data_IF_784895773398
#
_entry.id   IF_784895773398
#
_cell.length_a   1.000
_cell.length_b   1.000
_cell.length_c   1.000
_cell.angle_alpha   90.00
_cell.angle_beta   90.00
_cell.angle_gamma   90.00
#
_symmetry.space_group_name_H-M   'P 1'
#
loop_
_entity.id
_entity.type
_entity.pdbx_description
1 polymer ?
#
# COMPACT_ATOMS: atom_id res chain seq x y z
N UNK A 1 24.69 -10.54 -35.03
CA UNK A 1 25.75 -11.88 -34.87
C UNK A 1 26.82 -11.57 -34.21
N UNK A 2 26.65 -10.41 -33.60
CA UNK A 2 27.48 -9.52 -32.37
C UNK A 2 27.01 -9.29 -30.89
N UNK A 3 26.44 -10.51 -30.63
CA UNK A 3 25.87 -9.94 -29.53
C UNK A 3 26.65 -9.43 -28.43
N UNK A 4 27.72 -9.19 -27.84
CA UNK A 4 28.51 -8.40 -27.46
C UNK A 4 28.76 -6.77 -27.26
N UNK A 5 28.46 -6.50 -28.42
CA UNK A 5 28.10 -4.66 -28.83
C UNK A 5 26.67 -4.54 -28.92
N UNK A 6 25.94 -4.99 -28.07
CA UNK A 6 24.55 -5.03 -27.87
C UNK A 6 24.87 -4.57 -26.69
N UNK A 7 23.99 -3.47 -25.79
CA UNK A 7 23.41 -3.31 -24.21
C UNK A 7 22.14 -4.17 -23.69
N UNK A 8 22.26 -5.47 -23.22
CA UNK A 8 20.90 -5.94 -23.18
C UNK A 8 20.03 -5.73 -21.66
N UNK A 9 19.06 -5.07 -22.57
CA UNK A 9 18.40 -4.12 -21.21
C UNK A 9 17.54 -5.64 -20.25
N UNK A 10 17.33 -6.21 -20.63
CA UNK A 10 16.81 -7.41 -20.00
C UNK A 10 17.74 -7.96 -19.00
N UNK A 11 19.03 -8.45 -19.38
CA UNK A 11 20.08 -8.43 -17.89
C UNK A 11 20.00 -7.30 -17.20
N UNK A 12 19.89 -6.23 -17.41
CA UNK A 12 20.40 -4.50 -16.71
C UNK A 12 18.89 -4.88 -16.06
N UNK A 13 17.64 -4.98 -16.59
CA UNK A 13 16.43 -4.88 -15.43
C UNK A 13 16.74 -5.86 -14.46
N UNK A 14 17.17 -7.35 -14.87
CA UNK A 14 17.26 -8.41 -13.39
C UNK A 14 18.15 -8.15 -12.57
N UNK A 15 19.41 -7.50 -12.99
CA UNK A 15 20.23 -7.23 -12.19
C UNK A 15 19.78 -5.56 -10.95
N UNK A 16 18.79 -4.78 -11.61
CA UNK A 16 17.97 -3.74 -11.32
C UNK A 16 16.99 -4.79 -10.07
N UNK A 17 15.71 -5.61 -10.73
CA UNK A 17 15.26 -6.65 -9.65
C UNK A 17 15.65 -6.96 -8.68
N UNK A 18 16.95 -7.72 -8.66
CA UNK A 18 17.87 -7.97 -7.73
C UNK A 18 17.98 -7.35 -6.72
N UNK A 19 18.40 -5.61 -7.03
CA UNK A 19 18.65 -4.80 -5.75
C UNK A 19 17.54 -4.18 -5.27
N UNK A 20 16.46 -4.17 -6.02
CA UNK A 20 14.99 -3.34 -5.59
C UNK A 20 14.23 -4.42 -4.58
N UNK A 21 14.26 -5.87 -4.53
CA UNK A 21 14.02 -6.55 -3.99
C UNK A 21 14.80 -6.67 -2.61
N UNK A 22 16.06 -5.98 -2.20
CA UNK A 22 16.79 -6.43 -0.79
C UNK A 22 15.93 -5.18 -0.12
N UNK A 23 15.72 -3.80 -1.19
CA UNK A 23 14.90 -3.06 -0.31
C UNK A 23 14.09 -3.37 0.83
N UNK A 24 12.97 -4.08 0.58
CA UNK A 24 12.36 -4.86 1.36
C UNK A 24 12.01 -4.73 3.26
N UNK A 25 11.51 -4.48 3.93
CA UNK A 25 11.78 -4.19 5.38
C UNK A 25 10.38 -5.37 5.86
N UNK A 26 10.49 -6.23 6.25
CA UNK A 26 9.31 -7.24 6.85
C UNK A 26 9.27 -6.46 8.24
N UNK A 27 9.76 -6.47 9.07
CA UNK A 27 9.87 -5.86 10.78
C UNK A 27 8.96 -4.81 10.65
N UNK A 28 9.25 -3.68 9.60
CA UNK A 28 8.11 -2.60 9.78
C UNK A 28 7.58 -2.80 9.01
N UNK A 29 6.65 -3.98 8.14
CA UNK A 29 5.41 -4.13 7.20
C UNK A 29 5.57 -3.88 5.74
N UNK A 30 7.01 -3.18 5.12
CA UNK A 30 7.30 -2.73 3.87
C UNK A 30 7.66 -3.88 2.79
N UNK A 31 7.14 -3.91 1.86
CA UNK A 31 7.03 -4.42 0.52
C UNK A 31 7.36 -3.87 -0.45
N UNK A 32 8.36 -4.45 -1.11
CA UNK A 32 8.54 -4.07 -3.02
C UNK A 32 8.79 -5.43 -3.30
N UNK A 33 7.82 -5.08 -4.93
CA UNK A 33 7.00 -6.15 -5.44
C UNK A 33 7.37 -5.79 -6.77
N UNK A 34 8.35 -6.52 -7.87
CA UNK A 34 8.15 -6.31 -9.49
C UNK A 34 7.00 -7.08 -9.58
N UNK A 35 6.28 -6.18 -10.27
CA UNK A 35 5.03 -6.69 -10.67
C UNK A 35 4.82 -6.75 -12.21
N UNK A 36 5.11 -5.78 -13.55
CA UNK A 36 5.31 -6.41 -14.35
C UNK A 36 6.38 -6.18 -15.22
N UNK A 37 6.66 -7.13 -16.06
CA UNK A 37 7.97 -7.01 -16.81
C UNK A 37 7.77 -6.96 -18.02
N UNK A 38 8.22 -6.00 -18.78
CA UNK A 38 8.13 -6.31 -20.51
C UNK A 38 9.46 -5.93 -20.98
N UNK A 39 10.08 -6.85 -21.99
CA UNK A 39 11.27 -6.67 -22.44
C UNK A 39 11.26 -7.27 -23.41
N UNK A 40 12.05 -7.08 -24.77
CA UNK A 40 12.96 -7.73 -25.95
C UNK A 40 11.25 -7.73 -27.20
N UNK A 41 11.40 -8.20 -28.07
CA UNK A 41 10.40 -8.21 -28.86
C UNK A 41 10.51 -9.63 -29.83
N UNK A 42 11.61 -10.12 -29.71
CA UNK A 42 12.07 -11.38 -31.03
C UNK A 42 13.14 -12.04 -29.97
N UNK A 43 13.08 -13.06 -30.69
CA UNK A 43 14.12 -14.15 -29.84
C UNK A 43 15.44 -14.09 -30.24
N UNK A 44 16.21 -13.66 -31.35
CA UNK A 44 17.37 -13.58 -31.95
C UNK A 44 17.85 -12.33 -31.53
N UNK A 45 17.44 -11.38 -30.91
CA UNK A 45 17.74 -10.05 -31.02
C UNK A 45 18.33 -9.34 -29.69
N UNK A 46 19.03 -8.44 -29.49
CA UNK A 46 19.62 -8.09 -27.77
C UNK A 46 18.42 -7.25 -27.66
N UNK A 47 17.39 -7.32 -26.48
CA UNK A 47 16.74 -5.92 -25.93
C UNK A 47 17.64 -5.08 -25.68
N UNK A 48 16.68 -4.13 -26.23
CA UNK A 48 16.99 -2.40 -26.54
C UNK A 48 16.53 -1.98 -25.52
N UNK A 49 15.32 -2.14 -24.86
CA UNK A 49 14.24 -1.72 -23.64
C UNK A 49 14.02 -2.79 -22.95
N UNK A 50 13.76 -2.24 -21.80
CA UNK A 50 12.64 -2.81 -20.83
C UNK A 50 11.87 -2.06 -19.77
N UNK A 51 10.98 -2.10 -19.09
CA UNK A 51 10.06 -1.61 -18.53
C UNK A 51 9.68 -2.54 -17.37
N UNK A 52 9.81 -2.03 -16.02
CA UNK A 52 9.26 -2.68 -14.99
C UNK A 52 8.72 -1.86 -14.12
N UNK A 53 7.48 -2.11 -13.61
CA UNK A 53 6.88 -2.07 -12.49
C UNK A 53 6.67 -2.64 -11.51
N UNK A 54 6.55 -1.37 -9.95
CA UNK A 54 6.74 -2.03 -8.92
C UNK A 54 5.62 -1.57 -7.98
N UNK A 55 5.17 -2.58 -7.64
CA UNK A 55 4.54 -2.13 -5.89
C UNK A 55 4.91 -2.08 -4.93
N UNK A 56 4.96 -1.23 -4.18
CA UNK A 56 5.89 -0.80 -2.77
C UNK A 56 4.34 -0.27 -1.71
N UNK A 57 4.47 -1.02 -0.57
CA UNK A 57 3.61 -0.58 0.43
C UNK A 57 4.14 -0.77 1.83
N UNK A 58 4.10 0.28 2.50
CA UNK A 58 4.30 0.47 3.89
C UNK A 58 3.04 1.05 4.74
N UNK A 59 3.37 0.19 6.12
CA UNK A 59 2.64 1.14 7.33
C UNK A 59 2.85 2.11 7.32
N UNK A 60 4.32 2.68 7.19
CA UNK A 60 4.86 3.87 7.59
C UNK A 60 5.03 4.81 6.68
N UNK A 61 5.43 5.99 6.73
CA UNK A 61 5.62 7.85 5.60
C UNK A 61 7.04 7.23 5.73
N UNK A 62 7.86 7.49 6.12
CA UNK A 62 9.12 7.57 6.60
C UNK A 62 9.77 6.32 5.64
N UNK A 63 9.16 4.88 6.33
CA UNK A 63 9.67 3.80 5.12
C UNK A 63 9.72 4.02 3.26
N UNK A 64 8.18 5.06 2.83
CA UNK A 64 7.62 4.86 1.52
C UNK A 64 8.76 6.06 0.84
N UNK A 65 9.44 7.12 1.68
CA UNK A 65 9.84 7.96 1.69
C UNK A 65 11.37 7.10 1.43
N UNK A 66 11.67 6.74 2.17
CA UNK A 66 13.46 5.67 2.24
C UNK A 66 13.18 4.87 1.11
N UNK A 67 12.17 4.11 0.74
CA UNK A 67 12.40 3.86 -0.77
C UNK A 67 12.44 4.28 -1.53
N UNK A 68 11.40 5.16 -1.97
CA UNK A 68 10.99 6.70 -2.99
C UNK A 68 12.46 6.76 -3.45
N UNK A 69 13.40 7.60 -2.17
CA UNK A 69 15.04 7.43 -2.45
C UNK A 69 16.06 6.35 -2.89
N UNK A 70 15.49 5.56 -2.58
CA UNK A 70 16.65 4.75 -2.56
C UNK A 70 16.21 4.24 -4.27
N UNK A 71 14.93 3.96 -4.69
CA UNK A 71 14.83 3.29 -6.13
C UNK A 71 15.19 4.28 -6.67
N UNK A 72 14.97 5.99 -6.72
CA UNK A 72 15.14 7.06 -7.62
C UNK A 72 17.05 7.45 -7.63
N UNK A 73 17.67 6.98 -6.60
CA UNK A 73 18.89 6.84 -6.52
C UNK A 73 19.80 5.40 -7.39
N UNK A 74 19.00 4.86 -7.91
CA UNK A 74 19.63 3.47 -8.69
C UNK A 74 20.13 3.89 -9.75
N UNK A 75 20.94 3.24 -10.03
CA UNK A 75 22.02 3.82 -11.13
C UNK A 75 22.69 2.44 -12.44
N UNK A 76 22.53 2.33 -13.51
CA UNK A 76 22.98 1.65 -14.40
C UNK A 76 24.12 0.37 -13.19
N UNK A 77 23.70 -0.57 -14.14
CA UNK A 77 24.57 -2.42 -13.76
C UNK A 77 25.69 -2.58 -14.94
N UNK A 78 24.93 -2.36 -15.82
CA UNK A 78 25.70 -2.49 -17.30
C UNK A 78 26.75 -1.17 -17.82
N UNK A 79 27.73 -1.18 -18.13
CA UNK A 79 28.52 -0.35 -19.29
C UNK A 79 27.44 0.07 -20.37
N UNK A 80 26.98 1.83 -20.14
CA UNK A 80 26.14 2.34 -21.24
C UNK A 80 24.89 1.91 -20.95
N UNK A 81 24.31 1.67 -20.29
CA UNK A 81 23.28 1.40 -20.32
C UNK A 81 22.36 2.55 -19.09
N UNK A 82 21.29 2.84 -19.82
CA UNK A 82 20.80 4.41 -18.83
C UNK A 82 19.46 3.35 -18.18
N UNK A 83 19.13 4.13 -16.73
CA UNK A 83 17.90 4.59 -16.49
C UNK A 83 17.13 5.22 -16.65
N UNK A 84 15.52 5.22 -16.06
CA UNK A 84 14.73 6.30 -16.61
C UNK A 84 13.74 5.83 -15.25
N UNK A 85 13.34 6.88 -14.22
CA UNK A 85 12.98 6.02 -12.95
C UNK A 85 11.51 7.05 -13.24
N UNK A 86 10.37 6.77 -13.07
CA UNK A 86 9.17 7.86 -12.89
C UNK A 86 8.58 7.10 -12.16
N UNK A 87 7.14 7.84 -11.90
CA UNK A 87 6.34 7.27 -10.18
C UNK A 87 7.73 8.33 -8.82
N UNK A 88 5.89 7.50 -8.26
CA UNK A 88 6.72 7.60 -6.34
C UNK A 88 5.36 7.48 -5.65
N UNK A 89 5.58 7.82 -4.77
CA UNK A 89 4.87 7.63 -3.48
C UNK A 89 2.92 8.33 -4.23
N UNK A 90 2.07 7.75 -4.03
CA UNK A 90 0.99 8.25 -5.13
C UNK A 90 -0.41 7.94 -3.92
N UNK A 91 -0.09 7.28 -2.26
CA UNK A 91 -0.95 7.21 -1.52
C UNK A 91 0.21 6.95 -0.53
N UNK A 92 -0.16 8.34 0.66
CA UNK A 92 0.62 7.90 2.02
C UNK A 92 0.11 7.05 2.92
N UNK A 93 0.51 6.57 3.79
CA UNK A 93 -0.11 5.56 4.76
C UNK A 93 -0.98 6.27 5.71
N UNK A 94 -2.43 5.84 6.28
CA UNK A 94 -2.88 6.01 6.88
C UNK A 94 -2.57 5.36 8.56
N UNK A 95 -1.50 5.71 9.32
CA UNK A 95 -0.28 5.73 10.57
C UNK A 95 -1.78 5.79 11.60
N UNK A 96 -1.24 4.65 12.75
CA UNK A 96 -1.87 4.75 14.01
C UNK A 96 -2.12 5.85 14.90
N UNK A 97 -1.13 7.17 14.21
CA UNK A 97 -1.03 8.45 15.09
C UNK A 97 -2.34 9.33 14.54
N UNK A 98 -2.86 8.97 13.45
CA UNK A 98 -4.25 9.80 12.97
C UNK A 98 -5.42 8.85 13.56
N UNK A 99 -5.24 7.75 13.78
CA UNK A 99 -6.65 6.83 14.00
C UNK A 99 -6.40 6.85 15.24
N UNK A 100 -5.78 6.50 16.50
CA UNK A 100 -6.15 5.63 17.78
C UNK A 100 -7.00 6.86 18.68
N UNK A 101 -7.24 8.34 18.23
CA UNK A 101 -7.72 8.93 18.89
C UNK A 101 -9.42 8.83 18.88
N UNK A 102 -9.88 8.74 17.61
CA UNK A 102 -11.26 8.07 17.27
C UNK A 102 -11.55 7.00 17.76
N UNK A 103 -10.62 6.17 17.83
CA UNK A 103 -10.98 4.75 18.00
C UNK A 103 -10.90 4.71 19.40
N UNK A 104 -10.33 5.32 20.46
CA UNK A 104 -10.40 5.46 21.44
C UNK A 104 -12.01 5.90 21.87
N UNK A 105 -12.69 7.08 20.79
CA UNK A 105 -14.08 7.39 21.76
C UNK A 105 -14.99 6.19 20.83
N UNK A 106 -14.49 5.50 19.67
CA UNK A 106 -15.15 4.38 19.12
C UNK A 106 -15.42 3.41 20.44
N UNK A 107 -14.73 3.26 20.78
CA UNK A 107 -14.43 1.94 21.75
C UNK A 107 -15.46 3.13 23.15
N UNK A 108 -15.40 3.57 23.29
CA UNK A 108 -16.01 4.15 24.22
C UNK A 108 -17.23 4.06 24.11
N UNK A 109 -17.83 4.63 22.97
CA UNK A 109 -19.27 4.44 22.27
C UNK A 109 -19.71 2.92 22.58
N UNK A 110 -19.21 2.14 22.04
CA UNK A 110 -19.32 0.86 22.14
C UNK A 110 -19.63 0.29 23.41
N UNK A 111 -18.69 0.67 24.22
CA UNK A 111 -18.95 0.16 25.69
C UNK A 111 -20.53 0.78 25.91
N UNK A 112 -21.19 1.65 25.80
CA UNK A 112 -22.44 2.42 26.34
C UNK A 112 -23.35 1.97 25.84
N UNK A 113 -22.93 1.03 24.19
CA UNK A 113 -24.28 -0.12 23.66
C UNK A 113 -23.76 -1.49 24.46
N UNK A 114 -23.23 -1.90 25.52
CA UNK A 114 -23.02 -2.58 25.76
C UNK A 114 -22.36 -4.20 24.68
N UNK A 115 -21.79 -3.39 23.64
CA UNK A 115 -20.74 -4.53 22.71
C UNK A 115 -19.39 -5.02 23.55
N UNK A 116 -19.23 -6.07 22.76
CA UNK A 116 -17.65 -6.18 22.70
C UNK A 116 -16.89 -5.53 22.35
N UNK A 117 -15.62 -5.39 23.01
CA UNK A 117 -14.70 -4.72 22.30
C UNK A 117 -14.23 -5.12 20.97
N UNK A 118 -14.15 -3.40 20.39
CA UNK A 118 -13.93 -3.49 18.73
C UNK A 118 -12.48 -3.39 18.49
N UNK A 119 -12.24 -4.66 18.19
CA UNK A 119 -10.90 -4.75 18.06
C UNK A 119 -10.42 -4.04 16.15
N UNK A 120 -8.90 -3.85 16.30
CA UNK A 120 -8.82 -3.01 14.79
C UNK A 120 -7.35 -3.73 14.47
N UNK A 121 -6.89 -3.45 13.59
CA UNK A 121 -5.92 -4.23 12.51
C UNK A 121 -5.07 -3.16 11.82
N UNK A 122 -4.17 -3.68 11.28
CA UNK A 122 -3.17 -2.30 9.88
C UNK A 122 -3.45 -3.81 8.93
N UNK A 123 -3.97 -2.96 7.64
CA UNK A 123 -4.11 -4.14 6.31
C UNK A 123 -3.38 -3.35 5.26
N UNK A 124 -3.10 -4.21 4.57
CA UNK A 124 -2.35 -3.42 3.18
C UNK A 124 -3.58 -2.91 1.61
N UNK A 125 -4.61 -2.77 2.26
CA UNK A 125 -5.44 -2.01 1.34
C UNK A 125 -5.34 -0.99 1.72
N UNK A 126 -5.56 0.01 0.97
CA UNK A 126 -6.37 1.86 1.02
C UNK A 126 -7.43 2.45 0.55
N UNK A 127 -7.83 3.41 1.18
CA UNK A 127 -8.86 3.70 1.28
C UNK A 127 -8.49 5.71 0.74
N UNK A 128 -9.95 6.67 0.57
CA UNK A 128 -9.54 7.86 0.85
C UNK A 128 -9.38 7.78 2.14
N UNK A 129 -9.49 7.73 3.49
CA UNK A 129 -9.05 7.96 4.57
C UNK A 129 -7.14 8.27 4.52
N UNK A 130 -6.39 7.87 3.39
CA UNK A 130 -5.04 7.56 3.68
C UNK A 130 -4.76 9.64 2.88
N UNK A 131 -5.66 10.10 2.37
CA UNK A 131 -5.58 11.23 1.72
C UNK A 131 -5.91 12.45 2.92
N UNK A 132 -7.13 12.18 3.20
CA UNK A 132 -7.54 12.85 4.35
C UNK A 132 -6.23 13.12 5.78
N UNK A 133 -5.89 12.10 6.17
CA UNK A 133 -4.25 11.52 7.52
C UNK A 133 -3.59 12.33 6.70
N UNK A 134 -3.25 12.19 5.50
CA UNK A 134 -1.75 12.77 5.14
C UNK A 134 -2.54 14.50 4.68
N UNK A 135 -3.46 14.63 4.84
CA UNK A 135 -3.93 16.07 5.30
C UNK A 135 -3.75 17.16 6.52
N UNK A 136 -3.54 16.01 7.03
CA UNK A 136 -3.75 16.04 8.92
C UNK A 136 -5.12 16.07 9.83
N UNK A 137 -6.06 15.63 8.85
CA UNK A 137 -6.95 14.74 9.60
C UNK A 137 -6.96 13.48 10.33
N UNK A 138 -7.98 13.69 11.52
CA UNK A 138 -7.84 12.43 12.07
C UNK A 138 -8.81 11.40 11.34
N UNK A 139 -8.55 10.03 11.31
CA UNK A 139 -9.45 9.70 10.65
C UNK A 139 -9.31 8.39 11.29
N UNK A 140 -10.54 7.79 11.11
CA UNK A 140 -11.38 6.42 11.44
C UNK A 140 -12.10 5.69 10.46
N UNK A 141 -11.12 4.16 9.83
CA UNK A 141 -11.40 3.26 8.86
C UNK A 141 -11.86 2.70 8.93
N UNK A 142 -12.64 1.73 8.30
CA UNK A 142 -13.08 0.25 8.24
C UNK A 142 -14.52 0.35 9.08
N UNK A 143 -15.19 1.25 9.27
CA UNK A 143 -16.51 1.33 9.71
C UNK A 143 -17.63 0.87 9.06
N UNK A 144 -17.74 0.18 7.41
CA UNK A 144 -18.19 -0.35 6.79
C UNK A 144 -19.41 -1.33 7.31
N UNK A 145 -19.77 -2.14 6.15
CA UNK A 145 -20.67 -3.64 6.58
C UNK A 145 -19.23 -4.73 7.43
N UNK A 146 -19.93 -5.61 8.12
CA UNK A 146 -19.63 -6.70 8.62
C UNK A 146 -20.12 -7.77 7.58
N UNK A 147 -18.85 -7.86 7.01
CA UNK A 147 -19.10 -9.44 6.04
C UNK A 147 -17.23 -10.00 5.70
N UNK A 148 -17.70 -10.93 4.50
CA UNK A 148 -16.40 -12.02 4.20
C UNK A 148 -16.45 -11.82 2.86
N UNK A 149 -15.54 -12.43 2.15
CA UNK A 149 -14.55 -12.62 0.74
C UNK A 149 -14.88 -11.55 -0.04
N UNK A 150 -14.44 -10.01 0.44
CA UNK A 150 -13.77 -9.03 -0.05
C UNK A 150 -13.24 -9.50 -1.59
N UNK A 151 -13.60 -8.67 -2.61
CA UNK A 151 -13.40 -8.86 -3.76
C UNK A 151 -13.13 -10.44 -4.75
N UNK A 152 -13.99 -11.25 -3.85
CA UNK A 152 -14.28 -12.93 -4.33
C UNK A 152 -16.01 -12.58 -4.85
N UNK A 153 -15.44 -14.28 -5.38
CA UNK A 153 -16.86 -14.34 -6.16
C UNK A 153 -18.58 -14.49 -5.12
N UNK A 154 -17.91 -14.98 -4.02
CA UNK A 154 -18.28 -15.25 -2.79
C UNK A 154 -18.95 -14.23 -1.41
N UNK A 155 -18.35 -12.58 -1.83
CA UNK A 155 -18.33 -11.64 -1.45
C UNK A 155 -19.88 -11.63 -0.51
N UNK A 156 -19.75 -11.49 0.71
CA UNK A 156 -21.17 -11.12 1.55
C UNK A 156 -20.87 -10.93 2.90
N UNK A 157 -22.29 -9.54 3.23
CA UNK A 157 -22.41 -9.25 4.20
C UNK A 157 -23.39 -9.40 5.45
N UNK A 158 -23.16 -9.15 6.43
CA UNK A 158 -24.20 -9.82 7.47
C UNK A 158 -25.18 -8.72 7.99
N UNK A 159 -26.54 -8.99 7.42
CA UNK A 159 -27.78 -8.11 7.57
C UNK A 159 -28.23 -7.73 9.14
N UNK A 160 -27.77 -8.71 9.85
CA UNK A 160 -27.66 -8.81 11.10
C UNK A 160 -26.59 -7.45 12.31
N UNK A 161 -25.30 -7.63 11.25
CA UNK A 161 -23.82 -7.25 11.36
C UNK A 161 -24.77 -5.78 10.93
N UNK A 162 -24.99 -5.34 9.86
CA UNK A 162 -25.41 -3.72 9.70
C UNK A 162 -26.06 -3.16 10.29
N UNK A 163 -26.88 -3.70 10.96
CA UNK A 163 -27.89 -2.99 12.00
C UNK A 163 -27.23 -3.14 13.45
N UNK A 164 -26.13 -3.96 13.58
CA UNK A 164 -25.33 -3.31 14.53
C UNK A 164 -24.28 -2.34 14.66
N UNK A 165 -23.93 -2.13 13.21
CA UNK A 165 -23.07 -1.11 12.87
C UNK A 165 -23.24 -0.05 12.76
N UNK A 166 -24.75 0.65 12.32
CA UNK A 166 -25.37 1.53 12.32
C UNK A 166 -25.54 2.26 13.42
N UNK A 167 -26.22 1.12 14.60
CA UNK A 167 -26.16 1.12 15.86
C UNK A 167 -25.39 1.97 16.64
N UNK A 168 -23.67 1.48 16.70
CA UNK A 168 -22.67 1.69 16.80
C UNK A 168 -22.18 3.54 15.95
N UNK A 169 -22.36 3.23 14.78
CA UNK A 169 -22.13 4.74 14.06
C UNK A 169 -23.00 5.76 14.77
N UNK A 170 -24.15 5.76 14.65
CA UNK A 170 -25.10 6.95 15.69
C UNK A 170 -24.78 6.82 16.52
N UNK A 171 -24.43 6.30 17.67
CA UNK A 171 -24.04 6.39 18.84
C UNK A 171 -22.70 7.19 19.25
N UNK A 172 -21.89 6.75 17.97
CA UNK A 172 -20.15 7.64 18.17
C UNK A 172 -20.59 8.97 17.44
N UNK A 173 -21.33 9.27 16.11
CA UNK A 173 -21.94 10.46 15.86
C UNK A 173 -22.53 11.58 16.83
N UNK A 174 -23.21 10.90 17.78
CA UNK A 174 -23.87 11.38 19.06
C UNK A 174 -22.58 12.00 20.33
N UNK A 175 -22.17 11.26 20.29
CA UNK A 175 -20.26 11.14 21.34
C UNK A 175 -19.97 12.57 20.82
N UNK A 176 -19.11 12.53 19.26
CA UNK A 176 -18.54 13.35 18.78
C UNK A 176 -19.20 14.98 19.14
N UNK A 177 -20.60 14.84 18.80
CA UNK A 177 -21.17 16.17 18.64
C UNK A 177 -22.08 16.64 20.06
N UNK A 178 -21.86 15.79 21.10
CA UNK A 178 -21.88 16.33 22.45
C UNK A 178 -20.18 16.63 23.14
N UNK A 179 -19.23 16.72 22.40
CA UNK A 179 -18.30 17.76 22.79
C UNK A 179 -17.73 18.51 22.39
#
# INVERSE_FOLDING_TARGET
LEPEKGINATVEIANQISKITTLENKELGTTVVPTTLISGTTTNTVPANAILDIDVRSFSKSELERIDKEIKSLKPTLQGATIAITGGINRPPLEESSTMELYAKLEASAKKLGRPEVGHVAVGGASDGNFAAAAGAKVLDGLGAIGDGAHALNEQVSISGMDSQIKLLNQFVKDLLSE
#
